data_IF_619742068302
#
_entry.id   IF_619742068302
#
_cell.length_a   1.000
_cell.length_b   1.000
_cell.length_c   1.000
_cell.angle_alpha   90.00
_cell.angle_beta   90.00
_cell.angle_gamma   90.00
#
_symmetry.space_group_name_H-M   'P 1'
#
loop_
_entity.id
_entity.type
_entity.pdbx_description
1 polymer ?
#
# COMPACT_ATOMS: atom_id res chain seq x y z
N UNK A 1 18.17 9.37 18.95
CA UNK A 1 18.30 7.93 20.01
C UNK A 1 17.73 6.77 19.01
N UNK A 2 16.60 7.19 18.54
CA UNK A 2 15.50 6.01 18.21
C UNK A 2 16.62 5.94 16.83
N UNK A 3 16.67 6.47 15.74
CA UNK A 3 17.34 6.50 14.48
C UNK A 3 19.05 5.44 14.67
N UNK A 4 19.38 6.04 15.87
CA UNK A 4 20.49 5.00 15.97
C UNK A 4 20.38 3.61 16.71
N UNK A 5 19.21 3.78 17.14
CA UNK A 5 18.88 2.40 18.03
C UNK A 5 18.57 1.48 17.19
N UNK A 6 17.84 1.60 15.79
CA UNK A 6 16.76 1.23 14.70
C UNK A 6 17.98 0.93 13.99
N UNK A 7 19.31 1.79 13.49
CA UNK A 7 20.30 1.18 13.01
C UNK A 7 21.23 0.06 13.23
N UNK A 8 21.72 0.43 14.39
CA UNK A 8 22.28 -0.77 14.88
C UNK A 8 22.44 -0.55 16.45
N UNK A 9 21.71 -1.70 17.31
CA UNK A 9 21.87 -2.02 18.41
C UNK A 9 23.07 -2.40 19.24
N UNK A 10 23.69 -2.73 18.97
CA UNK A 10 25.46 -3.09 19.13
C UNK A 10 25.98 -1.86 19.61
N UNK A 11 26.19 -0.73 19.17
CA UNK A 11 26.23 0.66 19.56
C UNK A 11 25.85 1.20 20.31
N UNK A 12 24.36 0.89 20.22
CA UNK A 12 23.53 1.35 21.47
C UNK A 12 23.86 1.58 23.02
N UNK A 13 23.94 2.42 23.67
CA UNK A 13 24.11 2.72 25.00
C UNK A 13 22.66 2.55 25.57
N UNK A 14 22.69 1.55 26.43
CA UNK A 14 21.45 1.87 26.98
C UNK A 14 20.98 2.92 28.32
N UNK A 15 22.16 3.45 29.38
CA UNK A 15 21.91 4.52 29.86
C UNK A 15 21.93 5.73 29.33
N UNK A 16 22.78 5.91 28.20
CA UNK A 16 21.74 7.34 27.66
C UNK A 16 19.93 7.12 28.03
N UNK A 17 19.58 5.77 27.33
CA UNK A 17 18.04 6.52 26.92
C UNK A 17 17.42 6.07 28.50
N UNK A 18 18.13 4.98 29.23
CA UNK A 18 17.73 5.37 31.20
C UNK A 18 17.53 6.79 31.44
N UNK A 19 18.73 7.87 31.42
CA UNK A 19 18.94 8.78 31.54
C UNK A 19 17.93 9.86 30.93
N UNK A 20 17.28 9.93 29.42
CA UNK A 20 16.68 10.70 29.09
C UNK A 20 15.35 10.38 29.50
N UNK A 21 14.79 8.85 29.77
CA UNK A 21 13.68 8.48 30.68
C UNK A 21 13.34 9.17 31.80
N UNK A 22 14.83 9.26 32.76
CA UNK A 22 14.75 10.24 33.84
C UNK A 22 14.21 11.58 34.35
N UNK A 23 14.70 12.27 32.95
CA UNK A 23 14.46 13.61 32.73
C UNK A 23 13.21 13.31 31.97
N UNK A 24 12.52 12.61 31.48
CA UNK A 24 10.85 12.48 31.06
C UNK A 24 9.98 12.80 32.11
N UNK A 25 10.79 11.44 33.03
CA UNK A 25 9.57 11.38 34.49
C UNK A 25 9.54 12.99 34.81
N UNK A 26 10.81 13.36 35.58
CA UNK A 26 10.96 14.78 36.13
C UNK A 26 10.34 15.66 35.37
N UNK A 27 10.02 15.83 33.71
CA UNK A 27 9.09 16.82 33.47
C UNK A 27 7.86 16.41 33.35
N UNK A 28 7.58 15.14 33.40
CA UNK A 28 5.73 14.97 33.48
C UNK A 28 5.00 15.22 34.69
N UNK A 29 6.30 15.28 36.01
CA UNK A 29 5.34 16.49 37.12
C UNK A 29 4.60 17.04 37.13
N UNK A 30 5.71 18.43 35.95
CA UNK A 30 5.00 19.58 35.75
C UNK A 30 4.10 19.58 34.18
N UNK A 31 4.60 18.63 33.63
CA UNK A 31 3.83 18.85 31.99
C UNK A 31 3.11 17.51 31.42
N UNK A 32 2.11 16.90 32.60
CA UNK A 32 1.05 15.73 32.63
C UNK A 32 1.23 15.43 31.45
N UNK A 33 1.18 14.37 30.36
CA UNK A 33 0.99 13.66 29.44
C UNK A 33 1.43 14.28 27.59
N UNK A 34 2.62 15.53 28.33
CA UNK A 34 3.18 16.63 27.14
C UNK A 34 4.03 15.62 25.81
N UNK A 35 4.84 14.61 27.03
CA UNK A 35 5.76 13.98 26.24
C UNK A 35 5.47 12.11 26.24
N UNK A 36 4.34 11.88 25.90
CA UNK A 36 3.80 10.72 25.99
C UNK A 36 4.66 10.06 25.09
N UNK A 37 4.34 10.74 23.66
CA UNK A 37 5.15 9.93 22.63
C UNK A 37 6.60 9.53 22.94
N UNK A 38 7.41 10.25 23.49
CA UNK A 38 9.23 10.38 23.55
C UNK A 38 9.16 9.46 24.90
N UNK A 39 8.10 9.25 26.23
CA UNK A 39 7.84 8.50 26.76
C UNK A 39 7.82 6.76 26.68
N UNK A 40 6.88 7.04 25.26
CA UNK A 40 6.62 5.18 24.93
C UNK A 40 7.65 5.16 24.23
N UNK A 41 8.63 5.46 23.29
CA UNK A 41 9.63 5.28 22.61
C UNK A 41 10.95 5.03 23.84
N UNK A 42 11.42 5.86 24.54
CA UNK A 42 12.42 5.53 25.56
C UNK A 42 11.69 4.23 26.10
N UNK A 43 10.77 3.90 26.81
CA UNK A 43 10.61 2.83 27.14
C UNK A 43 10.60 1.50 26.41
N UNK A 44 10.31 1.67 25.12
CA UNK A 44 10.85 0.64 24.39
C UNK A 44 12.07 0.29 24.18
N UNK A 45 13.41 1.54 24.18
CA UNK A 45 14.73 1.48 24.32
C UNK A 45 15.11 1.01 24.94
N UNK A 46 14.63 1.16 26.58
CA UNK A 46 14.98 0.72 27.63
C UNK A 46 14.97 -0.63 27.98
N UNK A 47 13.67 -1.33 27.33
CA UNK A 47 13.01 -3.00 27.39
C UNK A 47 11.88 -3.00 28.20
N UNK A 48 11.60 -1.51 29.18
CA UNK A 48 10.33 -1.69 30.17
C UNK A 48 8.96 -2.02 29.14
N UNK A 49 8.86 -3.31 28.99
CA UNK A 49 7.44 -3.37 28.39
C UNK A 49 6.36 -3.17 29.06
N UNK A 50 6.43 -3.35 30.34
CA UNK A 50 5.47 -3.90 31.50
C UNK A 50 4.90 -2.37 31.72
N UNK A 51 5.82 -1.24 31.50
CA UNK A 51 5.23 0.13 31.53
C UNK A 51 4.86 0.89 30.54
N UNK A 52 5.25 0.09 28.97
CA UNK A 52 5.46 0.61 27.84
C UNK A 52 3.55 0.20 27.41
N UNK A 53 3.56 -1.23 28.03
CA UNK A 53 2.00 -1.79 27.53
C UNK A 53 0.80 -1.07 28.10
N UNK A 54 0.75 -0.45 29.24
CA UNK A 54 -0.03 -0.04 30.23
C UNK A 54 -0.18 1.16 29.31
N UNK A 55 1.34 2.54 28.94
CA UNK A 55 1.03 3.35 28.10
C UNK A 55 0.18 3.21 26.66
N UNK A 56 0.44 1.93 26.14
CA UNK A 56 -0.01 1.41 24.98
C UNK A 56 -1.77 1.37 25.08
N UNK A 57 -1.98 0.89 25.89
CA UNK A 57 -3.83 0.67 26.44
C UNK A 57 -4.38 2.14 26.29
N UNK A 58 -3.35 2.73 27.33
CA UNK A 58 -4.51 3.62 27.92
C UNK A 58 -4.10 5.32 27.27
N UNK A 59 -3.05 5.36 26.87
CA UNK A 59 -2.47 6.89 26.57
C UNK A 59 -2.17 7.13 25.03
N UNK A 60 -1.25 5.80 24.28
CA UNK A 60 -1.43 6.28 23.02
C UNK A 60 -2.68 6.03 22.34
N UNK A 61 -2.88 6.86 21.16
CA UNK A 61 -3.92 7.08 20.13
C UNK A 61 -3.96 5.90 19.49
N UNK A 62 -4.86 6.01 18.26
CA UNK A 62 -4.76 5.08 16.97
C UNK A 62 -3.45 5.37 16.31
N UNK A 63 -3.14 6.69 15.64
CA UNK A 63 -2.33 7.24 14.73
C UNK A 63 -0.63 6.48 15.23
N UNK A 64 -0.63 7.31 16.86
CA UNK A 64 0.78 6.99 17.40
C UNK A 64 1.16 5.87 17.40
N UNK A 65 0.33 4.79 17.97
CA UNK A 65 0.76 3.51 17.26
C UNK A 65 0.84 2.99 16.49
N UNK A 66 0.40 3.13 15.47
CA UNK A 66 0.78 2.97 14.07
C UNK A 66 2.38 3.74 13.81
N UNK A 67 2.70 5.15 13.95
CA UNK A 67 4.09 5.51 13.59
C UNK A 67 5.01 4.72 14.87
N UNK A 68 4.67 4.09 16.17
CA UNK A 68 5.69 3.30 16.81
C UNK A 68 6.06 2.14 15.89
N UNK A 69 5.45 1.10 15.47
CA UNK A 69 5.08 -0.14 15.23
C UNK A 69 7.05 -1.18 15.24
N UNK A 70 7.46 0.27 13.74
CA UNK A 70 8.73 -0.34 13.88
C UNK A 70 9.62 -0.44 14.60
N UNK A 71 9.62 0.37 16.33
CA UNK A 71 10.26 0.77 16.72
C UNK A 71 9.36 0.01 17.90
N UNK A 72 8.61 -0.53 18.18
CA UNK A 72 8.57 -1.59 19.23
C UNK A 72 8.45 -2.99 18.48
N UNK A 73 8.44 -3.25 17.25
CA UNK A 73 8.61 -4.63 16.99
C UNK A 73 10.30 -5.01 17.32
N UNK A 74 10.93 -4.13 16.72
CA UNK A 74 12.12 -3.99 17.29
C UNK A 74 12.83 -4.41 18.34
N UNK A 75 12.26 -3.43 19.09
CA UNK A 75 12.24 -3.08 20.41
C UNK A 75 12.04 -5.02 21.43
N UNK A 76 10.77 -5.19 20.98
CA UNK A 76 10.10 -6.69 20.97
C UNK A 76 11.40 -7.83 21.04
N UNK A 77 11.57 -8.02 19.31
CA UNK A 77 12.75 -8.92 19.38
C UNK A 77 13.83 -8.97 20.06
N UNK A 78 14.50 -7.47 20.12
CA UNK A 78 15.66 -7.86 20.90
C UNK A 78 15.36 -7.98 22.80
N UNK A 79 14.43 -7.63 23.21
CA UNK A 79 13.90 -8.36 24.37
C UNK A 79 13.42 -9.09 24.68
N UNK A 80 13.30 -10.18 23.55
CA UNK A 80 12.43 -11.35 23.62
C UNK A 80 11.15 -10.92 23.92
N UNK A 81 9.89 -9.92 24.11
CA UNK A 81 9.16 -10.27 24.46
C UNK A 81 7.95 -10.24 22.98
N UNK A 82 8.49 -10.29 22.19
CA UNK A 82 7.57 -10.23 20.63
C UNK A 82 6.16 -10.95 20.69
N UNK A 83 5.62 -11.93 21.99
CA UNK A 83 4.52 -12.84 22.02
C UNK A 83 3.54 -11.88 23.07
N UNK A 84 4.14 -10.50 23.18
CA UNK A 84 3.27 -9.16 23.17
C UNK A 84 2.35 -8.52 22.25
N UNK A 85 3.19 -8.86 21.16
CA UNK A 85 2.58 -7.79 19.37
C UNK A 85 1.49 -8.81 19.35
N UNK A 86 1.43 -10.39 19.53
CA UNK A 86 0.34 -11.05 18.69
C UNK A 86 -1.05 -10.72 19.00
N UNK A 87 -1.10 -10.38 20.38
CA UNK A 87 -2.93 -10.18 20.36
C UNK A 87 -2.98 -9.13 20.05
N UNK A 88 -2.29 -7.48 19.24
CA UNK A 88 -2.84 -6.46 19.36
C UNK A 88 -3.29 -6.65 18.25
N UNK A 89 -4.62 -5.68 18.51
CA UNK A 89 -5.16 -5.41 17.29
C UNK A 89 -5.14 -3.81 16.62
N UNK A 90 -4.74 -3.72 15.66
CA UNK A 90 -4.21 -2.23 15.07
C UNK A 90 -5.45 -1.95 14.30
N UNK A 91 -5.57 -0.86 15.02
CA UNK A 91 -7.15 -0.57 14.31
C UNK A 91 -7.06 0.67 13.13
N UNK A 92 -5.97 0.97 12.23
CA UNK A 92 -5.11 1.53 11.21
C UNK A 92 -4.08 0.60 11.01
N UNK A 93 -3.87 0.91 9.46
CA UNK A 93 -2.46 0.46 8.79
C UNK A 93 -1.61 0.96 9.45
N UNK A 94 -0.35 -0.59 9.89
CA UNK A 94 1.27 0.05 10.20
C UNK A 94 2.15 -0.84 9.15
N UNK A 95 3.45 0.06 9.04
CA UNK A 95 3.99 -0.86 8.04
C UNK A 95 4.83 -1.20 8.75
N UNK A 96 5.32 -2.46 8.47
CA UNK A 96 7.24 -2.75 8.90
C UNK A 96 8.20 -2.57 8.12
N UNK A 97 9.15 -2.40 8.53
CA UNK A 97 10.49 -2.26 7.87
C UNK A 97 11.18 -2.91 7.24
N UNK A 98 12.20 -3.14 6.18
CA UNK A 98 13.10 -3.99 6.11
C UNK A 98 13.79 -4.13 7.54
N UNK A 99 14.55 -3.64 8.35
CA UNK A 99 14.74 -3.79 9.58
C UNK A 99 14.16 -4.75 10.62
N UNK A 100 12.92 -4.39 10.83
CA UNK A 100 11.86 -5.78 11.73
C UNK A 100 12.03 -6.89 10.97
N UNK A 101 12.18 -7.62 9.59
CA UNK A 101 11.67 -8.34 9.72
C UNK A 101 13.89 -8.89 9.47
N UNK A 102 15.06 -8.55 9.43
CA UNK A 102 15.92 -8.54 9.84
C UNK A 102 16.29 -9.13 11.78
N UNK A 103 15.36 -8.48 12.07
CA UNK A 103 15.65 -8.14 14.03
C UNK A 103 14.82 -9.70 13.98
N UNK A 104 13.35 -10.04 13.61
CA UNK A 104 12.54 -11.01 13.34
C UNK A 104 13.57 -12.39 13.20
N UNK A 105 14.05 -12.13 12.10
CA UNK A 105 15.20 -13.26 11.48
C UNK A 105 15.81 -14.02 13.26
N UNK A 106 16.92 -12.83 13.32
CA UNK A 106 17.74 -12.81 14.32
C UNK A 106 16.68 -13.63 15.71
N UNK A 107 15.93 -12.81 16.04
CA UNK A 107 15.15 -13.63 17.36
C UNK A 107 14.34 -15.07 16.92
N UNK A 108 13.68 -15.29 15.62
CA UNK A 108 13.77 -16.86 15.67
C UNK A 108 14.61 -18.02 15.60
N UNK A 109 15.91 -17.27 14.68
CA UNK A 109 17.33 -17.84 15.17
C UNK A 109 17.65 -18.23 16.77
N UNK A 110 17.71 -17.45 17.47
CA UNK A 110 17.99 -17.37 18.74
C UNK A 110 16.82 -18.32 19.71
N UNK A 111 15.54 -17.84 19.55
CA UNK A 111 14.42 -18.96 19.72
C UNK A 111 14.75 -20.74 19.18
N UNK A 112 15.49 -21.05 18.41
CA UNK A 112 15.61 -22.14 18.09
C UNK A 112 16.38 -22.72 18.81
N UNK A 113 17.75 -22.28 19.40
CA UNK A 113 18.62 -22.42 20.59
C UNK A 113 17.98 -22.53 22.18
N UNK A 114 17.06 -21.58 22.65
CA UNK A 114 17.36 -21.21 23.98
C UNK A 114 15.43 -22.15 23.81
N UNK A 115 14.60 -22.11 23.48
CA UNK A 115 13.33 -22.78 23.30
C UNK A 115 13.01 -23.66 22.25
N UNK A 116 13.73 -24.14 21.49
CA UNK A 116 13.64 -25.47 20.37
C UNK A 116 12.79 -24.87 19.18
N UNK A 117 12.86 -25.79 18.13
CA UNK A 117 12.52 -25.37 16.63
C UNK A 117 11.46 -25.62 16.69
N UNK A 118 10.18 -26.20 17.51
CA UNK A 118 8.83 -25.86 17.56
C UNK A 118 8.40 -24.80 17.95
N UNK A 119 8.82 -24.28 18.89
CA UNK A 119 8.53 -22.51 19.59
C UNK A 119 9.00 -21.71 18.72
N UNK A 120 9.85 -21.87 17.98
CA UNK A 120 10.41 -21.22 16.98
C UNK A 120 9.77 -20.91 15.77
N UNK A 121 9.21 -22.13 15.63
CA UNK A 121 8.23 -22.45 14.45
C UNK A 121 7.13 -21.00 14.23
N UNK A 122 6.17 -21.91 15.72
CA UNK A 122 4.94 -21.02 16.53
C UNK A 122 5.25 -19.61 16.45
N UNK A 123 6.37 -18.83 16.53
CA UNK A 123 6.70 -17.49 16.38
C UNK A 123 6.96 -16.98 15.35
N UNK A 124 7.24 -18.08 14.13
CA UNK A 124 7.14 -17.50 12.88
C UNK A 124 5.80 -17.76 12.17
N UNK A 125 5.11 -18.47 12.59
CA UNK A 125 3.60 -18.49 12.39
C UNK A 125 2.55 -16.86 12.61
N UNK A 126 2.83 -16.63 13.89
CA UNK A 126 2.46 -15.64 14.46
C UNK A 126 2.97 -14.29 13.55
N UNK A 127 4.30 -14.26 13.53
CA UNK A 127 4.77 -13.05 12.56
C UNK A 127 4.20 -13.50 10.99
N UNK A 128 4.40 -14.39 10.55
CA UNK A 128 3.81 -14.32 9.19
C UNK A 128 2.46 -13.70 9.23
N UNK A 129 1.39 -14.41 10.12
CA UNK A 129 0.23 -13.50 10.22
C UNK A 129 -0.18 -12.05 10.48
N UNK A 130 0.67 -11.32 11.48
CA UNK A 130 1.24 -10.29 11.79
C UNK A 130 2.07 -9.56 10.16
N UNK A 131 2.51 -9.75 9.62
CA UNK A 131 2.90 -9.07 8.47
C UNK A 131 1.94 -9.47 7.50
N UNK A 132 1.33 -9.85 7.35
CA UNK A 132 0.36 -10.33 6.38
C UNK A 132 -0.47 -8.84 6.54
N UNK A 133 -1.22 -8.69 7.95
CA UNK A 133 -1.91 -7.66 8.54
C UNK A 133 -1.08 -6.37 7.73
N UNK A 134 0.33 -6.74 8.07
CA UNK A 134 0.77 -4.83 7.65
C UNK A 134 0.54 -4.45 5.90
N UNK A 135 1.12 -5.52 5.32
CA UNK A 135 0.39 -5.44 3.68
C UNK A 135 1.31 -4.73 3.35
N UNK A 136 2.65 -4.27 3.54
CA UNK A 136 3.98 -3.72 3.13
C UNK A 136 4.53 -4.63 2.63
N UNK A 137 5.25 -3.94 1.32
CA UNK A 137 6.59 -4.65 1.02
C UNK A 137 7.74 -3.90 1.06
N UNK A 138 8.27 -4.48 2.18
CA UNK A 138 9.37 -4.35 2.90
C UNK A 138 10.42 -5.21 3.08
N UNK A 139 9.80 -6.45 2.76
CA UNK A 139 11.10 -7.79 2.80
C UNK A 139 12.08 -7.39 1.63
N UNK A 140 13.27 -7.06 2.21
CA UNK A 140 14.39 -6.99 0.90
C UNK A 140 15.13 -8.23 1.25
N UNK A 141 16.12 -7.83 0.55
CA UNK A 141 17.16 -9.27 0.24
C UNK A 141 18.22 -9.25 1.31
N UNK A 142 18.45 -8.36 2.22
CA UNK A 142 18.67 -8.25 3.67
C UNK A 142 18.13 -9.07 4.55
N UNK A 143 16.86 -9.00 4.06
CA UNK A 143 16.07 -10.29 5.07
C UNK A 143 15.66 -11.60 4.29
N UNK A 144 15.69 -11.66 3.40
CA UNK A 144 15.86 -13.06 2.63
C UNK A 144 17.26 -13.96 2.87
N UNK A 145 18.17 -13.50 3.32
CA UNK A 145 19.48 -14.03 3.66
C UNK A 145 19.39 -14.39 4.75
N UNK A 146 19.01 -13.61 5.50
CA UNK A 146 18.89 -14.31 7.31
C UNK A 146 17.67 -14.99 7.46
N UNK A 147 16.94 -15.20 6.64
CA UNK A 147 15.53 -15.99 6.81
C UNK A 147 16.83 -17.36 6.17
N UNK A 148 16.95 -17.40 4.87
CA UNK A 148 17.67 -18.74 4.48
C UNK A 148 18.42 -19.50 5.73
N UNK A 149 19.43 -18.71 6.81
CA UNK A 149 20.19 -18.94 7.44
C UNK A 149 19.48 -19.45 8.56
N UNK A 150 18.27 -18.79 8.81
CA UNK A 150 17.50 -19.24 9.92
C UNK A 150 16.99 -20.71 9.60
N UNK A 151 16.67 -20.68 8.58
CA UNK A 151 16.01 -22.23 8.02
C UNK A 151 16.94 -23.52 7.68
N UNK A 152 17.97 -23.06 7.67
CA UNK A 152 19.34 -23.73 7.59
C UNK A 152 19.68 -24.02 9.10
N UNK A 153 19.04 -23.63 10.03
CA UNK A 153 19.55 -23.51 11.30
C UNK A 153 18.69 -24.83 12.40
N UNK A 154 17.88 -25.18 11.54
CA UNK A 154 17.24 -26.54 11.90
C UNK A 154 17.76 -27.86 12.00
N UNK A 155 17.83 -28.43 13.12
CA UNK A 155 18.47 -29.66 13.07
C UNK A 155 17.79 -30.83 12.94
N UNK A 156 16.59 -30.84 13.14
CA UNK A 156 15.65 -32.06 13.64
C UNK A 156 14.31 -31.78 11.95
N UNK A 157 14.06 -30.71 12.12
CA UNK A 157 13.02 -30.23 10.45
C UNK A 157 13.90 -30.15 9.98
N UNK A 158 13.99 -30.31 8.66
CA UNK A 158 14.33 -30.32 7.33
C UNK A 158 13.79 -29.60 6.15
N UNK A 159 14.45 -28.14 5.76
CA UNK A 159 13.62 -27.32 4.80
C UNK A 159 14.13 -27.39 3.55
N UNK A 160 13.86 -27.16 2.11
CA UNK A 160 13.98 -26.52 1.39
C UNK A 160 13.74 -25.44 1.26
N UNK A 161 14.67 -24.17 0.46
CA UNK A 161 14.51 -22.72 0.68
C UNK A 161 15.26 -22.00 -0.41
N UNK A 162 13.97 -21.66 -1.56
CA UNK A 162 14.72 -21.44 -3.22
C UNK A 162 14.04 -20.07 -3.15
N UNK A 163 14.26 -19.20 -4.08
CA UNK A 163 13.97 -18.07 -4.55
C UNK A 163 13.60 -17.98 -6.01
N UNK A 164 12.56 -17.80 -6.18
CA UNK A 164 12.24 -17.74 -7.30
C UNK A 164 10.78 -16.43 -7.76
N UNK A 165 10.12 -16.58 -8.72
CA UNK A 165 9.33 -15.79 -9.01
C UNK A 165 7.94 -16.08 -9.16
N UNK A 166 7.04 -15.36 -8.96
CA UNK A 166 4.98 -14.86 -9.28
C UNK A 166 5.10 -14.97 -10.82
N UNK A 167 4.69 -16.48 -10.84
CA UNK A 167 4.57 -16.68 -12.44
C UNK A 167 2.94 -15.74 -13.27
N UNK A 168 2.78 -15.38 -14.40
CA UNK A 168 2.00 -14.45 -14.65
C UNK A 168 0.05 -15.88 -14.86
N UNK A 169 0.56 -16.67 -13.97
CA UNK A 169 -0.37 -17.43 -13.40
C UNK A 169 -0.64 -17.37 -12.15
N UNK A 170 -0.19 -16.42 -11.05
CA UNK A 170 -0.55 -16.55 -10.00
C UNK A 170 0.01 -17.47 -9.09
N UNK A 171 1.03 -18.36 -9.98
CA UNK A 171 1.92 -19.26 -8.99
C UNK A 171 3.07 -19.25 -8.53
N UNK A 172 3.09 -19.64 -7.83
CA UNK A 172 5.08 -19.90 -6.98
C UNK A 172 5.63 -21.09 -8.32
N UNK A 173 6.84 -20.18 -8.91
CA UNK A 173 7.71 -21.05 -9.83
C UNK A 173 8.67 -21.84 -9.38
N UNK A 174 8.65 -21.82 -7.99
CA UNK A 174 9.54 -22.72 -7.21
C UNK A 174 8.82 -23.92 -7.29
N UNK A 175 7.67 -24.14 -5.99
CA UNK A 175 6.56 -25.32 -5.60
C UNK A 175 5.56 -25.44 -6.68
N UNK A 176 4.95 -24.45 -7.53
CA UNK A 176 3.70 -24.24 -8.56
C UNK A 176 2.65 -23.70 -7.52
N UNK A 177 2.55 -23.84 -5.97
CA UNK A 177 1.69 -23.40 -5.64
C UNK A 177 0.58 -22.29 -5.87
N UNK A 178 -0.60 -22.13 -5.80
CA UNK A 178 -1.47 -20.39 -6.02
C UNK A 178 -0.90 -19.64 -4.94
N UNK A 179 -0.61 -18.24 -5.32
CA UNK A 179 -0.62 -17.60 -4.10
C UNK A 179 -1.98 -16.72 -3.90
N UNK A 180 -1.71 -16.58 -2.88
CA UNK A 180 -3.52 -15.28 -2.48
C UNK A 180 -3.41 -14.08 -2.88
N UNK A 181 -4.05 -13.71 -4.01
CA UNK A 181 -4.05 -12.50 -4.35
C UNK A 181 -4.27 -11.03 -3.11
N UNK A 182 -3.76 -9.75 -3.51
CA UNK A 182 -3.92 -8.89 -2.64
C UNK A 182 -5.21 -7.86 -3.07
N UNK A 183 -6.55 -7.80 -2.10
CA UNK A 183 -7.35 -7.39 -1.69
C UNK A 183 -6.94 -6.28 -0.88
N UNK A 184 -8.11 -5.06 -1.19
CA UNK A 184 -8.38 -4.24 -0.42
C UNK A 184 -10.21 -4.96 0.53
N UNK A 185 -10.33 -4.62 1.76
CA UNK A 185 -10.87 -5.00 2.49
C UNK A 185 -11.94 -3.57 2.20
N UNK A 186 -13.70 -3.74 2.63
CA UNK A 186 -14.49 -3.25 2.21
C UNK A 186 -14.39 -1.99 3.40
N UNK A 187 -14.17 -2.27 4.78
CA UNK A 187 -13.75 -1.41 5.41
C UNK A 187 -12.87 -0.65 5.14
N UNK A 188 -11.65 -0.93 4.53
CA UNK A 188 -10.15 -0.18 4.55
C UNK A 188 -10.97 1.17 3.21
N UNK A 189 -11.60 0.25 2.31
CA UNK A 189 -12.06 1.13 0.72
C UNK A 189 -12.67 2.10 1.33
N UNK A 190 -14.02 2.03 2.34
CA UNK A 190 -14.79 2.72 2.87
C UNK A 190 -14.34 3.92 3.85
N UNK A 191 -13.25 4.01 4.17
CA UNK A 191 -12.49 4.43 4.97
C UNK A 191 -11.29 5.64 3.90
N UNK A 192 -10.72 4.86 3.50
CA UNK A 192 -10.02 5.69 2.23
C UNK A 192 -11.49 6.77 1.49
N UNK A 193 -12.32 5.87 1.17
CA UNK A 193 -13.34 6.90 0.35
C UNK A 193 -13.71 7.53 0.88
N UNK A 194 -14.43 7.82 2.15
CA UNK A 194 -14.90 8.82 3.12
C UNK A 194 -13.80 9.90 3.13
N UNK A 195 -12.67 9.46 3.29
CA UNK A 195 -11.77 10.60 3.72
C UNK A 195 -10.96 11.44 2.51
N UNK A 196 -11.01 10.37 1.13
CA UNK A 196 -10.35 11.45 -0.15
C UNK A 196 -11.82 12.11 0.02
N UNK A 197 -12.95 11.91 0.25
CA UNK A 197 -14.52 12.92 -0.21
C UNK A 197 -14.18 13.85 0.83
N UNK A 198 -13.53 13.74 1.96
CA UNK A 198 -13.66 14.92 3.21
C UNK A 198 -12.24 15.93 2.82
N UNK A 199 -11.29 15.18 2.40
CA UNK A 199 -9.93 15.43 2.68
C UNK A 199 -9.62 16.49 0.67
N UNK A 200 -9.70 15.62 0.17
CA UNK A 200 -9.38 16.35 -1.09
C UNK A 200 -10.59 16.28 -1.98
N UNK A 201 -11.45 16.50 -1.81
CA UNK A 201 -12.90 16.76 -2.88
C UNK A 201 -13.59 18.14 -2.35
N UNK A 202 -13.53 18.07 -0.59
CA UNK A 202 -14.17 18.96 0.07
C UNK A 202 -13.06 20.27 0.84
N UNK A 203 -12.34 19.48 1.35
CA UNK A 203 -11.18 19.88 1.84
C UNK A 203 -11.63 21.44 2.57
N UNK A 204 -10.30 22.75 3.09
CA UNK A 204 -10.58 23.41 3.32
C UNK A 204 -10.90 24.65 2.53
N UNK A 205 -10.46 24.72 1.06
CA UNK A 205 -10.55 25.43 -0.08
C UNK A 205 -11.43 25.02 -1.14
N UNK A 206 -12.96 24.79 -0.91
CA UNK A 206 -13.97 24.11 -2.11
C UNK A 206 -13.38 24.92 -3.33
N UNK A 207 -13.09 26.56 -3.03
CA UNK A 207 -13.39 27.75 -4.30
C UNK A 207 -11.71 27.52 -5.30
N UNK A 208 -10.94 26.64 -4.54
CA UNK A 208 -9.56 26.63 -5.36
C UNK A 208 -9.59 25.54 -6.44
N UNK A 209 -10.65 24.56 -6.15
CA UNK A 209 -10.26 23.07 -6.73
C UNK A 209 -11.43 23.10 -7.90
N UNK A 210 -12.71 23.77 -7.73
CA UNK A 210 -13.94 23.63 -8.35
C UNK A 210 -14.83 24.46 -7.71
N UNK A 211 -15.92 24.92 -8.60
CA UNK A 211 -17.55 25.88 -7.85
C UNK A 211 -18.48 24.65 -7.58
N UNK A 212 -18.89 24.77 -6.52
CA UNK A 212 -20.09 24.32 -5.83
C UNK A 212 -20.99 23.65 -6.65
N UNK A 213 -21.54 24.22 -7.80
CA UNK A 213 -22.21 24.47 -8.82
C UNK A 213 -21.70 22.61 -9.94
N UNK A 214 -20.33 23.26 -10.15
CA UNK A 214 -19.82 21.95 -10.74
C UNK A 214 -20.23 21.02 -10.24
N UNK A 215 -19.73 20.57 -8.87
CA UNK A 215 -19.74 19.49 -8.21
C UNK A 215 -20.88 18.73 -7.95
N UNK A 216 -21.90 19.68 -7.41
CA UNK A 216 -23.63 19.59 -7.40
C UNK A 216 -23.82 18.39 -8.60
N UNK A 217 -23.63 19.39 -9.55
CA UNK A 217 -24.00 18.75 -11.20
C UNK A 217 -23.38 17.14 -11.62
N UNK A 218 -21.71 17.09 -10.86
CA UNK A 218 -21.21 15.73 -10.77
C UNK A 218 -21.96 14.94 -9.99
N UNK A 219 -22.14 15.15 -8.60
CA UNK A 219 -22.88 14.06 -7.95
C UNK A 219 -24.11 13.77 -8.45
N UNK A 220 -24.83 14.69 -9.48
CA UNK A 220 -26.03 14.04 -9.65
C UNK A 220 -26.04 13.36 -11.09
N UNK A 221 -25.15 13.79 -11.88
CA UNK A 221 -24.30 12.69 -13.28
C UNK A 221 -23.91 11.33 -12.60
N UNK A 222 -23.46 11.22 -11.56
CA UNK A 222 -23.20 9.77 -11.00
C UNK A 222 -23.41 9.29 -10.61
N UNK A 223 -24.39 9.57 -9.36
CA UNK A 223 -25.98 8.92 -8.89
C UNK A 223 -26.62 8.09 -10.23
N UNK A 224 -27.14 8.87 -11.29
CA UNK A 224 -27.75 8.72 -12.17
C UNK A 224 -27.09 7.57 -13.61
N UNK A 225 -25.96 7.87 -13.73
CA UNK A 225 -25.03 7.20 -14.63
C UNK A 225 -24.25 5.77 -13.87
N UNK A 226 -23.71 5.84 -12.46
CA UNK A 226 -23.18 5.12 -11.92
C UNK A 226 -23.71 3.82 -11.86
N UNK A 227 -23.34 2.69 -11.48
CA UNK A 227 -21.74 2.70 -11.42
C UNK A 227 -21.13 2.42 -12.19
N UNK A 228 -19.40 2.70 -12.37
CA UNK A 228 -18.43 2.59 -13.40
C UNK A 228 -17.71 2.16 -13.40
N UNK A 229 -17.43 0.98 -14.10
CA UNK A 229 -16.54 -0.21 -14.26
C UNK A 229 -15.29 0.54 -14.09
N UNK A 230 -14.75 1.39 -15.68
CA UNK A 230 -13.76 2.60 -15.64
C UNK A 230 -14.14 3.96 -15.98
N UNK A 231 -13.31 4.83 -15.22
CA UNK A 231 -13.13 6.13 -15.58
C UNK A 231 -11.81 6.65 -16.15
N UNK A 232 -12.31 7.35 -17.66
CA UNK A 232 -11.07 7.83 -18.28
C UNK A 232 -10.63 9.16 -17.96
N UNK A 233 -9.92 9.45 -17.72
CA UNK A 233 -9.02 11.33 -17.52
C UNK A 233 -8.84 11.38 -18.79
N UNK A 234 -9.62 11.89 -19.44
CA UNK A 234 -9.67 12.80 -20.88
C UNK A 234 -9.17 13.73 -21.24
N UNK A 235 -8.63 14.21 -20.13
CA UNK A 235 -7.71 15.44 -20.40
C UNK A 235 -6.46 14.46 -20.67
N UNK A 236 -5.59 13.89 -19.52
CA UNK A 236 -4.27 13.00 -19.81
C UNK A 236 -3.76 12.68 -21.48
N UNK A 237 -5.60 11.71 -21.58
CA UNK A 237 -5.41 10.69 -22.71
C UNK A 237 -5.60 11.80 -24.11
N UNK A 238 -5.88 13.00 -24.02
CA UNK A 238 -6.05 14.09 -24.74
C UNK A 238 -4.96 14.53 -25.22
N UNK A 239 -4.17 14.86 -24.32
CA UNK A 239 -2.76 15.42 -24.40
C UNK A 239 -1.49 14.33 -24.29
N UNK A 240 -1.75 12.93 -25.01
CA UNK A 240 -0.52 11.65 -25.12
C UNK A 240 0.06 12.67 -26.44
N UNK A 241 1.20 12.55 -26.63
CA UNK A 241 2.44 12.83 -27.25
C UNK A 241 1.86 14.34 -27.58
N UNK A 242 2.47 15.04 -29.32
CA UNK A 242 2.85 16.59 -29.24
C UNK A 242 1.36 17.61 -29.41
N UNK A 243 1.55 18.07 -29.09
CA UNK A 243 0.63 19.26 -29.04
C UNK A 243 -0.36 19.09 -30.28
N UNK A 244 -1.64 19.07 -29.98
CA UNK A 244 -2.24 18.72 -31.09
C UNK A 244 -3.99 20.04 -31.26
N UNK A 245 -4.75 19.63 -32.57
CA UNK A 245 -5.69 19.89 -32.73
C UNK A 245 -7.00 19.35 -31.58
N UNK A 246 -8.21 20.21 -31.69
CA UNK A 246 -9.37 18.77 -30.51
C UNK A 246 -9.60 18.20 -31.29
N UNK A 247 -9.55 18.28 -32.48
CA UNK A 247 -10.19 16.91 -33.19
C UNK A 247 -8.58 15.71 -33.23
N UNK A 248 -7.76 15.97 -33.06
CA UNK A 248 -6.73 15.00 -32.70
C UNK A 248 -7.17 14.13 -31.59
N UNK A 249 -6.86 15.31 -30.21
CA UNK A 249 -7.49 14.85 -29.07
C UNK A 249 -8.17 14.34 -29.03
N UNK A 250 -9.66 14.37 -29.61
CA UNK A 250 -11.25 13.33 -29.36
C UNK A 250 -10.92 12.42 -29.70
N UNK A 251 -9.98 12.24 -31.59
CA UNK A 251 -9.30 11.06 -31.62
C UNK A 251 -8.76 9.80 -30.75
N UNK A 252 -7.92 10.55 -29.90
CA UNK A 252 -6.76 10.04 -29.10
C UNK A 252 -8.32 9.35 -28.09
N UNK A 253 -8.86 10.14 -27.27
CA UNK A 253 -9.96 9.87 -26.46
C UNK A 253 -11.20 8.43 -27.08
N UNK A 254 -11.40 8.90 -28.19
CA UNK A 254 -12.08 7.63 -28.89
C UNK A 254 -11.55 6.36 -29.29
N UNK A 255 -10.73 6.18 -29.84
CA UNK A 255 -9.71 5.52 -29.71
C UNK A 255 -9.43 4.38 -28.22
N UNK A 256 -9.04 5.26 -27.32
CA UNK A 256 -8.89 4.68 -26.04
C UNK A 256 -9.71 4.22 -25.76
N UNK A 257 -11.12 4.76 -25.81
CA UNK A 257 -12.97 4.50 -25.22
C UNK A 257 -13.46 2.99 -26.49
N UNK A 258 -12.89 3.00 -27.74
CA UNK A 258 -12.98 1.31 -28.67
C UNK A 258 -12.06 0.58 -27.97
N UNK A 259 -11.00 0.37 -27.57
CA UNK A 259 -9.84 -0.91 -26.90
C UNK A 259 -11.05 -0.77 -25.36
N UNK A 260 -11.43 0.12 -24.44
CA UNK A 260 -11.91 -0.48 -23.69
C UNK A 260 -12.88 -1.23 -23.57
N UNK A 261 -13.96 -0.60 -24.76
CA UNK A 261 -15.56 -0.97 -25.11
C UNK A 261 -15.29 -1.80 -25.42
N UNK A 262 -14.56 -2.80 -26.70
CA UNK A 262 -14.98 -3.91 -28.24
C UNK A 262 -13.48 -4.73 -27.48
N UNK A 263 -12.62 -4.44 -26.64
CA UNK A 263 -11.39 -5.54 -26.72
C UNK A 263 -11.42 -5.87 -25.17
N UNK A 264 -11.71 -4.99 -24.41
CA UNK A 264 -11.45 -5.30 -22.98
C UNK A 264 -13.07 -5.27 -22.27
N UNK A 265 -14.14 -5.05 -23.35
CA UNK A 265 -15.42 -5.73 -22.51
C UNK A 265 -15.82 -5.00 -21.68
N UNK A 266 -15.37 -3.44 -20.99
CA UNK A 266 -15.62 -2.88 -20.58
C UNK A 266 -16.81 -2.27 -20.67
N UNK A 267 -18.34 -2.07 -20.12
CA UNK A 267 -19.93 -1.85 -20.09
C UNK A 267 -20.19 -0.38 -19.53
N UNK A 268 -19.76 0.06 -18.25
CA UNK A 268 -19.81 1.62 -18.34
C UNK A 268 -18.59 1.91 -17.86
N UNK A 269 -18.32 2.84 -19.18
CA UNK A 269 -17.57 3.52 -19.10
C UNK A 269 -17.59 5.34 -19.21
N UNK A 270 -16.88 5.56 -18.20
CA UNK A 270 -16.83 7.69 -18.14
C UNK A 270 -15.61 7.84 -18.46
N UNK A 271 -16.06 9.08 -19.24
CA UNK A 271 -14.98 9.53 -19.80
C UNK A 271 -15.11 11.31 -18.73
N UNK A 272 -13.98 11.71 -18.06
CA UNK A 272 -14.09 13.17 -17.60
C UNK A 272 -12.82 14.17 -18.48
N UNK A 273 -13.68 15.13 -18.69
CA UNK A 273 -12.89 16.07 -19.54
C UNK A 273 -12.92 17.64 -19.32
N UNK A 274 -12.18 18.40 -19.97
CA UNK A 274 -11.95 19.42 -20.29
C UNK A 274 -13.21 20.23 -21.17
N UNK A 275 -14.08 20.90 -20.79
CA UNK A 275 -15.03 21.48 -22.06
C UNK A 275 -14.80 22.00 -23.18
N UNK A 276 -13.86 22.48 -23.43
CA UNK A 276 -13.02 23.26 -24.39
C UNK A 276 -12.82 21.85 -25.63
N UNK A 277 -12.83 20.77 -25.56
CA UNK A 277 -12.57 19.87 -26.15
C UNK A 277 -13.47 19.03 -26.15
N UNK A 278 -14.18 18.72 -25.44
CA UNK A 278 -15.28 17.78 -25.15
C UNK A 278 -16.61 18.31 -25.55
N UNK A 279 -16.81 19.39 -25.65
CA UNK A 279 -17.94 20.21 -26.61
C UNK A 279 -17.66 19.50 -28.07
N UNK A 280 -16.14 18.98 -28.51
CA UNK A 280 -16.59 18.26 -29.57
C UNK A 280 -16.64 16.87 -30.16
N UNK A 281 -16.76 16.00 -29.45
CA UNK A 281 -16.98 14.70 -28.79
C UNK A 281 -17.93 14.51 -29.75
N UNK A 282 -17.76 13.34 -30.54
CA UNK A 282 -18.75 13.11 -31.80
C UNK A 282 -19.37 11.95 -31.77
N UNK A 283 -20.53 11.27 -32.08
CA UNK A 283 -21.78 10.37 -31.68
C UNK A 283 -20.70 9.09 -31.42
N UNK A 284 -20.24 8.82 -31.90
CA UNK A 284 -19.66 7.06 -31.61
C UNK A 284 -18.60 7.12 -30.62
N UNK A 285 -18.25 8.88 -29.73
CA UNK A 285 -17.81 8.75 -28.51
C UNK A 285 -18.95 8.54 -27.21
N UNK A 286 -19.92 9.08 -27.72
CA UNK A 286 -21.31 9.29 -26.58
C UNK A 286 -22.43 8.02 -26.74
N UNK A 287 -21.80 7.05 -27.62
CA UNK A 287 -22.63 5.92 -27.70
C UNK A 287 -21.68 4.91 -27.10
N UNK A 288 -20.64 4.76 -26.52
CA UNK A 288 -19.73 3.96 -26.18
C UNK A 288 -19.27 4.83 -25.04
N UNK A 289 -19.26 6.02 -24.35
CA UNK A 289 -18.84 6.13 -23.41
C UNK A 289 -19.94 7.29 -22.48
N UNK A 290 -20.22 7.75 -21.40
CA UNK A 290 -20.96 8.15 -20.54
C UNK A 290 -19.54 9.99 -20.60
N UNK A 291 -19.73 11.01 -20.93
CA UNK A 291 -18.85 12.09 -20.72
C UNK A 291 -19.90 12.95 -19.78
N UNK A 292 -18.65 13.39 -18.86
CA UNK A 292 -18.55 14.91 -17.86
C UNK A 292 -17.59 15.91 -18.03
N UNK A 293 -18.08 17.00 -18.69
CA UNK A 293 -17.59 18.34 -18.99
C UNK A 293 -16.90 18.92 -17.61
N UNK A 294 -15.89 19.45 -17.15
CA UNK A 294 -15.40 20.28 -16.15
C UNK A 294 -14.93 21.42 -16.55
N UNK A 295 -15.19 22.59 -15.97
CA UNK A 295 -14.30 23.58 -16.16
C UNK A 295 -13.16 23.86 -17.07
N UNK A 296 -12.48 24.39 -17.53
CA UNK A 296 -10.76 24.24 -18.19
C UNK A 296 -10.14 25.10 -16.57
N UNK A 297 -10.76 25.51 -15.70
CA UNK A 297 -9.58 26.16 -14.26
C UNK A 297 -9.94 25.07 -13.40
N UNK A 298 -10.36 23.91 -13.76
CA UNK A 298 -10.68 23.11 -12.21
C UNK A 298 -9.83 21.79 -12.48
N UNK A 299 -8.90 21.58 -11.12
CA UNK A 299 -8.10 20.33 -11.30
C UNK A 299 -9.09 19.33 -11.71
N UNK A 300 -8.73 18.24 -12.94
CA UNK A 300 -9.49 17.40 -13.49
C UNK A 300 -9.02 15.83 -12.64
N UNK A 301 -8.21 15.72 -11.78
CA UNK A 301 -7.58 14.52 -11.13
C UNK A 301 -8.77 14.08 -10.21
N UNK A 302 -9.24 15.30 -9.25
CA UNK A 302 -10.11 15.06 -8.27
C UNK A 302 -11.70 14.29 -8.82
N UNK A 303 -11.81 15.43 -10.07
CA UNK A 303 -13.17 14.55 -10.80
C UNK A 303 -13.24 12.66 -11.02
N UNK A 304 -11.47 12.63 -11.60
CA UNK A 304 -11.57 10.90 -11.96
C UNK A 304 -11.48 10.08 -10.48
N UNK A 305 -10.83 10.76 -9.46
CA UNK A 305 -10.48 9.94 -8.35
C UNK A 305 -11.83 9.87 -7.48
N UNK A 306 -12.43 10.82 -7.87
CA UNK A 306 -13.46 10.78 -7.17
C UNK A 306 -14.96 10.02 -7.50
N UNK A 307 -14.83 10.02 -9.52
CA UNK A 307 -15.99 9.03 -10.02
C UNK A 307 -15.39 7.47 -9.93
N UNK A 308 -14.35 7.36 -9.65
CA UNK A 308 -13.60 5.71 -9.71
C UNK A 308 -14.18 5.62 -8.35
N UNK A 309 -13.63 6.22 -6.72
CA UNK A 309 -14.17 6.10 -5.29
C UNK A 309 -15.61 5.82 -5.66
N UNK A 310 -16.41 6.36 -6.37
CA UNK A 310 -17.73 6.14 -5.94
C UNK A 310 -18.89 5.00 -6.87
N UNK A 311 -17.68 5.02 -8.02
CA UNK A 311 -18.13 3.56 -8.54
C UNK A 311 -17.75 2.31 -7.59
N UNK A 312 -16.66 2.11 -6.93
CA UNK A 312 -16.10 0.86 -5.77
C UNK A 312 -15.08 0.46 -5.93
N UNK A 313 -14.61 -0.36 -5.19
CA UNK A 313 -13.31 -0.56 -5.37
C UNK A 313 -12.38 -1.65 -6.20
N UNK A 314 -13.61 -1.89 -7.31
CA UNK A 314 -13.43 -2.86 -8.75
C UNK A 314 -13.63 -1.41 -9.76
N UNK A 315 -13.65 -0.43 -9.43
CA UNK A 315 -13.80 0.46 -10.50
C UNK A 315 -12.34 0.91 -11.21
N UNK A 316 -12.00 0.58 -12.41
CA UNK A 316 -10.42 0.99 -13.17
C UNK A 316 -10.42 2.60 -13.01
N UNK A 317 -9.29 2.94 -13.60
CA UNK A 317 -9.20 4.27 -13.92
C UNK A 317 -8.00 3.91 -15.33
N UNK A 318 -8.19 5.15 -16.05
CA UNK A 318 -7.26 5.37 -17.41
C UNK A 318 -6.88 6.91 -17.22
N UNK A 319 -5.06 6.64 -16.64
CA UNK A 319 -4.24 7.99 -16.88
C UNK A 319 -2.99 7.22 -17.02
N UNK A 320 -2.04 8.61 -17.58
CA UNK A 320 -0.58 8.67 -16.82
C UNK A 320 -0.33 8.97 -16.33
N UNK A 321 -0.66 9.76 -15.54
CA UNK A 321 -0.82 10.45 -14.10
C UNK A 321 -0.73 9.14 -13.21
N UNK A 322 0.23 9.02 -12.11
CA UNK A 322 0.31 8.78 -10.58
C UNK A 322 -0.96 9.09 -9.87
N UNK A 323 -1.57 10.21 -10.13
CA UNK A 323 -3.23 10.66 -9.30
C UNK A 323 -2.59 10.97 -7.70
N UNK A 324 -1.57 11.27 -7.79
CA UNK A 324 -1.06 11.47 -6.06
C UNK A 324 -0.82 12.33 -5.70
N UNK A 325 -0.86 13.62 -6.62
CA UNK A 325 -0.66 14.91 -6.16
C UNK A 325 -1.31 15.66 -5.21
N UNK A 326 -2.58 15.03 -4.79
CA UNK A 326 -3.36 15.10 -3.64
C UNK A 326 -3.24 14.34 -2.21
N UNK A 327 -2.39 12.97 -2.30
CA UNK A 327 -2.52 12.01 -1.45
C UNK A 327 -2.29 12.19 -0.09
N UNK A 328 -0.77 13.48 -0.19
CA UNK A 328 -0.26 14.19 1.00
C UNK A 328 -1.39 14.98 2.13
N UNK A 329 -2.68 14.68 1.22
CA UNK A 329 -3.71 15.58 2.34
C UNK A 329 -4.46 14.68 3.00
N UNK A 330 -4.06 13.27 2.44
CA UNK A 330 -4.95 11.91 3.57
C UNK A 330 -4.15 11.74 4.69
N UNK A 331 -4.64 11.18 6.24
CA UNK A 331 -3.94 10.95 6.68
C UNK A 331 -3.11 8.88 6.27
N UNK A 332 -2.33 8.74 6.47
CA UNK A 332 -0.82 7.90 6.39
C UNK A 332 -1.59 6.34 6.65
N UNK A 333 -2.18 5.79 7.23
CA UNK A 333 -3.60 4.95 7.07
C UNK A 333 -3.94 4.68 5.66
N UNK A 334 -4.81 6.11 5.51
CA UNK A 334 -4.92 6.41 4.09
C UNK A 334 -5.27 6.53 2.82
N UNK A 335 -3.48 7.03 3.00
CA UNK A 335 -2.90 6.97 2.10
C UNK A 335 -2.17 6.03 1.39
N UNK A 336 -1.65 4.69 2.41
CA UNK A 336 -1.27 3.45 2.19
C UNK A 336 -2.39 2.50 1.17
N UNK A 337 -3.71 2.76 1.58
CA UNK A 337 -4.80 2.15 0.96
C UNK A 337 -4.72 3.24 0.23
N UNK A 338 -4.59 3.98 -0.41
CA UNK A 338 -5.11 4.69 -1.89
C UNK A 338 -3.74 4.16 -2.85
N UNK A 339 -2.38 4.30 -2.29
CA UNK A 339 -1.46 3.56 -3.02
C UNK A 339 -1.77 2.34 -3.78
N UNK A 340 -2.35 1.49 -2.67
CA UNK A 340 -2.76 0.11 -2.85
C UNK A 340 -3.66 -0.15 -3.91
N UNK A 341 -4.89 0.65 -4.11
CA UNK A 341 -6.15 0.73 -4.62
C UNK A 341 -5.86 1.55 -6.03
N UNK A 342 -4.90 2.75 -5.95
CA UNK A 342 -4.46 2.61 -7.38
C UNK A 342 -3.52 1.90 -8.38
N UNK A 343 -2.65 1.14 -7.22
CA UNK A 343 -1.75 0.18 -7.88
C UNK A 343 -2.90 -1.20 -8.67
N UNK A 344 -3.61 -1.72 -8.17
CA UNK A 344 -4.80 -2.46 -8.28
C UNK A 344 -5.58 -2.14 -9.72
N UNK A 345 -5.75 -0.49 -9.74
CA UNK A 345 -6.81 0.14 -10.85
C UNK A 345 -6.45 0.99 -11.72
N UNK A 346 -5.33 1.46 -11.62
CA UNK A 346 -4.31 2.59 -12.23
C UNK A 346 -4.01 1.92 -13.95
N UNK A 347 -4.75 1.75 -14.88
CA UNK A 347 -4.40 1.63 -15.99
C UNK A 347 -3.61 2.77 -16.44
N UNK A 348 -2.07 2.13 -17.36
CA UNK A 348 -1.29 3.24 -17.75
C UNK A 348 -1.31 3.42 -19.10
N UNK A 349 -1.34 4.56 -19.96
CA UNK A 349 -1.77 4.72 -21.10
C UNK A 349 -0.27 5.57 -21.89
N UNK A 350 0.42 5.08 -22.07
CA UNK A 350 1.43 5.88 -22.64
C UNK A 350 1.29 6.11 -24.25
N UNK A 351 0.60 5.56 -24.98
CA UNK A 351 0.56 6.31 -26.88
C UNK A 351 -1.03 6.07 -27.08
N UNK A 352 -1.42 6.26 -28.09
CA UNK A 352 -2.74 6.22 -28.39
C UNK A 352 -2.79 6.69 -30.46
N UNK A 353 -1.45 6.59 -30.67
CA UNK A 353 -1.02 6.53 -32.36
C UNK A 353 -1.80 5.03 -33.16
N UNK A 354 -2.37 5.78 -34.10
CA UNK A 354 -3.09 4.70 -34.89
C UNK A 354 -2.66 3.22 -35.37
N UNK A 355 -1.31 3.29 -35.27
CA UNK A 355 -0.71 1.83 -35.07
C UNK A 355 -0.38 0.94 -34.05
N UNK A 356 -0.49 1.67 -32.91
CA UNK A 356 0.18 1.50 -31.43
C UNK A 356 -0.53 -0.11 -31.02
N UNK A 357 0.22 -1.24 -30.69
CA UNK A 357 -0.54 -1.99 -30.38
C UNK A 357 -0.71 -1.97 -29.05
N UNK A 358 -2.30 -2.71 -28.96
CA UNK A 358 -2.73 -2.83 -27.56
C UNK A 358 -2.43 -2.51 -26.46
N UNK A 359 -1.01 -3.94 -25.71
CA UNK A 359 -0.18 -3.77 -24.89
C UNK A 359 0.98 -2.59 -24.45
N UNK A 360 1.45 -1.78 -25.77
CA UNK A 360 1.66 -0.51 -25.55
C UNK A 360 1.12 1.06 -25.80
N UNK A 361 -0.34 0.98 -25.85
CA UNK A 361 -1.41 1.69 -25.32
C UNK A 361 -2.07 1.66 -24.49
N UNK A 362 -1.91 0.52 -23.96
CA UNK A 362 -2.56 0.34 -22.38
C UNK A 362 -2.26 -0.74 -21.34
N UNK A 363 -1.48 -0.59 -20.36
CA UNK A 363 -0.65 -1.54 -20.36
C UNK A 363 -1.97 -1.75 -18.63
N UNK A 364 -2.72 -2.80 -18.64
CA UNK A 364 -3.25 -2.79 -17.81
C UNK A 364 -2.53 -3.44 -15.95
N UNK A 365 -3.13 -3.09 -14.76
CA UNK A 365 -2.44 -3.11 -13.67
C UNK A 365 -2.63 -5.19 -13.47
N UNK A 366 -1.02 -5.37 -13.71
CA UNK A 366 -0.99 -6.56 -12.55
C UNK A 366 -1.62 -7.18 -10.88
N UNK A 367 -2.46 -8.14 -10.92
CA UNK A 367 -3.08 -8.83 -9.81
C UNK A 367 -1.67 -8.46 -8.95
N UNK A 368 -1.56 -8.02 -7.94
CA UNK A 368 -0.79 -7.85 -7.21
C UNK A 368 -1.09 -9.57 -5.87
N UNK A 369 0.10 -10.00 -5.26
CA UNK A 369 -0.37 -10.89 -4.90
C UNK A 369 0.33 -10.66 -2.90
N UNK A 370 -0.08 -11.45 -1.96
CA UNK A 370 0.06 -10.75 -0.28
C UNK A 370 1.44 -11.28 -0.68
N UNK A 371 1.82 -10.05 0.84
CA UNK A 371 3.38 -9.87 0.77
C UNK A 371 3.81 -11.06 1.51
N UNK A 372 2.97 -11.69 2.25
CA UNK A 372 3.60 -12.64 2.62
C UNK A 372 2.48 -13.67 2.56
N UNK A 373 2.84 -15.37 2.59
CA UNK A 373 1.76 -16.37 2.84
C UNK A 373 1.93 -17.80 3.49
N UNK A 374 1.69 -17.94 4.34
CA UNK A 374 1.43 -19.51 4.79
C UNK A 374 0.82 -20.54 3.61
N UNK A 375 1.59 -21.83 3.59
CA UNK A 375 0.64 -22.44 2.93
C UNK A 375 0.47 -23.59 4.06
N UNK A 376 -0.99 -23.47 4.72
CA UNK A 376 -1.42 -24.91 5.44
C UNK A 376 -1.40 -26.04 4.79
N UNK A 377 -1.60 -26.57 3.79
CA UNK A 377 -1.58 -27.49 3.21
C UNK A 377 -0.21 -28.08 3.50
N UNK A 378 0.71 -27.76 3.18
CA UNK A 378 2.51 -28.69 3.45
C UNK A 378 3.20 -27.66 4.38
N UNK A 379 2.53 -26.72 4.86
CA UNK A 379 3.17 -25.96 6.34
C UNK A 379 4.39 -25.48 6.06
N UNK A 380 4.06 -24.80 4.36
CA UNK A 380 5.32 -23.83 3.93
C UNK A 380 4.98 -22.51 3.83
N UNK A 381 5.64 -21.92 3.30
CA UNK A 381 5.65 -19.89 3.24
C UNK A 381 6.32 -19.55 2.41
N UNK A 382 5.66 -18.40 2.05
CA UNK A 382 6.18 -17.56 0.98
C UNK A 382 5.97 -16.31 1.17
N UNK A 383 7.46 -15.58 0.72
CA UNK A 383 7.61 -14.24 1.21
C UNK A 383 7.90 -13.13 -0.32
N UNK A 384 7.07 -12.61 -0.32
CA UNK A 384 7.63 -11.78 -1.11
C UNK A 384 8.35 -10.18 -1.18
N UNK A 385 9.23 -9.97 -1.58
CA UNK A 385 10.57 -9.45 -1.79
C UNK A 385 11.16 -8.52 -2.82
N UNK A 386 12.05 -7.25 -2.09
CA UNK A 386 12.23 -6.12 -3.09
C UNK A 386 13.45 -6.39 -3.44
N UNK A 387 14.03 -6.06 -4.44
CA UNK A 387 15.43 -6.37 -4.68
C UNK A 387 16.61 -4.98 -4.29
N UNK A 388 17.59 -5.22 -4.11
CA UNK A 388 18.34 -4.01 -3.39
C UNK A 388 18.63 -2.85 -4.93
N UNK A 389 18.95 -4.05 -6.08
CA UNK A 389 19.11 -2.87 -7.08
C UNK A 389 17.76 -2.12 -8.00
N UNK A 390 17.02 -2.38 -7.43
CA UNK A 390 15.26 -1.47 -7.87
C UNK A 390 15.70 -0.12 -7.82
N UNK A 391 15.87 0.70 -9.05
CA UNK A 391 16.52 2.07 -8.52
C UNK A 391 14.87 3.23 -8.72
N UNK A 392 14.06 2.55 -8.51
CA UNK A 392 12.92 3.18 -8.50
C UNK A 392 11.77 2.19 -7.66
N UNK A 393 11.17 1.83 -6.26
CA UNK A 393 10.23 1.52 -6.26
C UNK A 393 8.37 1.13 -7.85
N UNK A 394 9.05 0.23 -7.70
CA UNK A 394 7.61 0.14 -9.14
C UNK A 394 6.71 -1.17 -8.24
N UNK A 395 5.53 -1.24 -8.01
CA UNK A 395 5.05 -2.35 -8.00
C UNK A 395 5.38 -3.66 -9.13
N UNK A 396 5.71 -3.03 -10.23
CA UNK A 396 5.40 -4.16 -11.69
C UNK A 396 6.88 -5.19 -11.03
N UNK A 397 7.65 -4.41 -10.11
CA UNK A 397 9.05 -5.50 -9.65
C UNK A 397 9.06 -6.48 -8.95
N UNK A 398 7.56 -6.82 -8.26
CA UNK A 398 7.42 -7.34 -7.11
C UNK A 398 6.99 -9.09 -7.96
N UNK A 399 7.96 -9.40 -8.29
CA UNK A 399 7.64 -10.85 -9.04
C UNK A 399 8.68 -11.77 -7.98
N UNK A 400 9.87 -11.41 -7.26
CA UNK A 400 10.66 -12.12 -6.65
C UNK A 400 9.96 -12.50 -5.34
N UNK A 401 10.41 -13.60 -4.94
CA UNK A 401 9.89 -14.64 -3.68
C UNK A 401 10.72 -15.64 -3.09
N UNK A 402 11.02 -15.37 -2.08
CA UNK A 402 11.71 -16.68 -1.13
C UNK A 402 10.43 -17.83 -0.95
N UNK A 403 10.88 -19.04 -1.14
CA UNK A 403 9.83 -20.04 -1.38
C UNK A 403 10.55 -21.00 -0.49
N UNK A 404 9.34 -21.36 0.87
CA UNK A 404 10.41 -22.46 1.57
C UNK A 404 9.11 -23.09 2.02
N UNK A 405 9.29 -24.76 2.24
CA UNK A 405 8.89 -25.83 2.15
C UNK A 405 9.38 -26.91 2.90
N UNK A 406 8.79 -27.82 4.00
CA UNK A 406 9.21 -28.81 4.83
C UNK A 406 9.57 -29.81 3.63
N UNK A 407 10.81 -30.44 4.11
CA UNK A 407 11.20 -31.93 3.45
C UNK A 407 11.02 -32.97 4.15
#
# INVERSE_FOLDING_TARGET
LEQCYLKSFENFDSKVANELLDHILVMEKSFRNFFTYQKAIVLCLCGDFDEFSKMWSNVLDGPTKCRMMNTVFIAACRYRCIGWIWPLTMKCPFNLSASCHVEMAKYLVKTIFKEGESASIRALDSYVDFYEQSQCFTFDESAVELFKDYFASFSRIKWSVDCGIVTDKFCCSCCGSTLKHLTLSDEGFKSLKDEVMKRIVFGDDLHRQSTPEEFVRFQQFLNINGPFDVVVDGCNIAYLGDPACNDVQIKRITRMVRVLRFELNFKNILVVGREHFMRFAADPLRTMAKLFSVSNLTTDDVYVITAAMNSGKHCYVVSNDMLQSHCHKLMPPNENYFYRWRDMRLMFSEQTEPNCPRHKMLQIPKPLCTNVQRNFADGGYHFLYVPNDADEFHPRHLKNMLCVHRL
#
